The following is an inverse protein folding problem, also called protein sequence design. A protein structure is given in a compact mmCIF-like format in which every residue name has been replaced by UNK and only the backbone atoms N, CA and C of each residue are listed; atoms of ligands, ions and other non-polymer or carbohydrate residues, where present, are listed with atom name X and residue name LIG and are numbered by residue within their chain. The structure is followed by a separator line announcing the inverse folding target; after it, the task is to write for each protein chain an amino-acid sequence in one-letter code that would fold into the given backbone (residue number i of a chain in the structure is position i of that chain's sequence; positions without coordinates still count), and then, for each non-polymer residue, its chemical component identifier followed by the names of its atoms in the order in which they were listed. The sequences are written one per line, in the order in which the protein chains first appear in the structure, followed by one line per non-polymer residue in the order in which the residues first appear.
data_IF_569781827750
#
_entry.id   IF_569781827750
#
_cell.length_a   1.000
_cell.length_b   1.000
_cell.length_c   1.000
_cell.angle_alpha   90.00
_cell.angle_beta   90.00
_cell.angle_gamma   90.00
#
_symmetry.space_group_name_H-M   'P 1'
#
loop_
_entity.id
_entity.type
_entity.pdbx_description
1 polymer ?
#
# COMPACT_ATOMS: atom_id res chain seq x y z
N UNK A 1 -16.80 -15.84 -0.02
CA UNK A 1 -15.95 -14.75 0.21
C UNK A 1 -15.85 -13.30 -0.89
N UNK A 2 -16.77 -12.86 -1.02
CA UNK A 2 -17.03 -11.68 -2.14
C UNK A 2 -16.23 -11.00 -1.38
N UNK A 3 -15.39 -9.63 -2.17
CA UNK A 3 -15.06 -8.67 -1.57
C UNK A 3 -15.83 -7.69 -1.24
N UNK A 4 -17.00 -7.18 -1.44
CA UNK A 4 -17.45 -6.52 -0.49
C UNK A 4 -17.90 -7.62 0.98
N UNK A 5 -18.09 -8.74 0.98
CA UNK A 5 -18.14 -9.26 2.47
C UNK A 5 -16.50 -9.82 2.97
N UNK A 6 -15.51 -9.41 2.39
CA UNK A 6 -14.18 -9.16 2.62
C UNK A 6 -13.87 -7.61 3.11
N UNK A 7 -14.24 -6.53 2.99
CA UNK A 7 -14.34 -5.54 3.24
C UNK A 7 -15.44 -5.33 4.39
N UNK A 8 -16.28 -5.47 4.52
CA UNK A 8 -17.10 -5.61 5.66
C UNK A 8 -16.72 -6.70 6.68
N UNK A 9 -15.56 -7.57 7.09
CA UNK A 9 -14.68 -8.12 7.39
C UNK A 9 -13.83 -7.17 8.24
N UNK A 10 -12.69 -6.59 7.10
CA UNK A 10 -11.70 -6.19 7.17
C UNK A 10 -12.22 -4.60 8.52
N UNK A 11 -13.25 -3.98 8.38
CA UNK A 11 -13.63 -2.68 9.27
C UNK A 11 -13.53 -3.19 9.99
N UNK A 12 -13.96 -4.58 10.84
CA UNK A 12 -13.40 -5.21 11.98
C UNK A 12 -12.22 -5.99 12.85
N UNK A 13 -11.18 -6.20 12.18
CA UNK A 13 -10.07 -7.08 11.39
C UNK A 13 -8.98 -5.59 12.25
N UNK A 14 -9.06 -6.20 13.63
CA UNK A 14 -7.58 -6.45 14.45
C UNK A 14 -6.45 -6.80 13.89
N UNK A 15 -5.45 -6.37 13.83
CA UNK A 15 -4.08 -7.00 12.88
C UNK A 15 -4.35 -8.39 13.21
N UNK A 16 -4.08 -9.06 11.72
CA UNK A 16 -4.29 -10.40 12.22
C UNK A 16 -3.43 -11.39 12.21
N UNK A 17 -1.99 -10.50 12.20
CA UNK A 17 -0.83 -11.04 12.13
C UNK A 17 -0.89 -11.93 13.96
N UNK A 18 -0.70 -13.86 13.62
CA UNK A 18 -0.25 -14.67 14.93
C UNK A 18 0.39 -13.85 16.15
N UNK A 19 1.50 -12.66 15.58
CA UNK A 19 2.31 -11.80 16.25
C UNK A 19 1.42 -10.39 16.38
N UNK A 20 0.33 -9.87 17.08
CA UNK A 20 -0.28 -8.43 17.27
C UNK A 20 1.34 -7.92 17.38
N UNK A 21 1.47 -6.94 16.48
CA UNK A 21 2.52 -5.69 16.54
C UNK A 21 1.14 -4.44 15.95
N UNK A 22 1.36 -3.27 17.06
CA UNK A 22 0.80 -2.52 17.54
C UNK A 22 0.98 -1.75 15.91
N UNK A 23 1.39 -2.02 14.30
CA UNK A 23 1.50 -1.48 13.43
C UNK A 23 0.28 -1.49 12.89
N UNK A 24 -0.98 -0.46 12.57
CA UNK A 24 -2.18 -0.84 12.29
C UNK A 24 -1.88 -0.04 10.85
N UNK A 25 -1.36 1.00 10.65
CA UNK A 25 -0.82 1.56 9.25
C UNK A 25 0.21 1.21 8.49
N UNK A 26 0.38 1.26 6.95
CA UNK A 26 1.81 1.07 6.41
C UNK A 26 2.89 2.01 6.80
N UNK A 27 2.55 3.30 7.13
CA UNK A 27 3.45 3.88 8.07
C UNK A 27 3.81 3.72 8.97
N UNK A 28 3.28 2.96 10.25
CA UNK A 28 3.72 2.55 11.36
C UNK A 28 5.24 1.62 10.70
N UNK A 29 5.41 1.20 9.85
CA UNK A 29 6.75 0.68 9.30
C UNK A 29 7.84 1.47 9.33
N UNK A 30 7.47 2.82 8.59
CA UNK A 30 8.60 3.46 8.07
C UNK A 30 9.32 4.63 9.66
N UNK A 31 8.25 4.82 10.52
CA UNK A 31 8.69 5.68 11.80
C UNK A 31 8.91 4.73 12.78
N UNK A 32 10.25 6.00 13.69
CA UNK A 32 10.53 5.91 15.10
C UNK A 32 8.97 5.79 16.16
N UNK A 33 9.57 5.67 17.67
CA UNK A 33 8.63 5.89 18.44
C UNK A 33 8.01 7.53 18.75
N UNK A 34 9.02 8.67 18.21
CA UNK A 34 8.46 9.54 18.19
C UNK A 34 7.72 10.41 16.36
N UNK A 35 7.49 9.28 15.72
CA UNK A 35 6.78 9.34 14.66
C UNK A 35 7.72 9.97 13.19
N UNK A 36 8.65 10.45 13.56
CA UNK A 36 9.84 10.58 12.27
C UNK A 36 10.12 9.57 11.59
N UNK A 37 10.18 9.49 10.14
CA UNK A 37 10.72 8.89 9.18
C UNK A 37 11.83 8.35 9.17
N UNK A 38 12.38 7.38 9.16
CA UNK A 38 13.63 6.38 9.52
C UNK A 38 13.90 6.39 7.72
N UNK A 39 13.55 6.54 6.86
CA UNK A 39 13.83 5.94 5.58
C UNK A 39 14.14 7.18 4.69
N UNK A 40 15.14 7.39 3.83
CA UNK A 40 15.32 8.77 3.41
C UNK A 40 14.74 8.69 1.46
N UNK A 41 13.97 7.55 1.48
CA UNK A 41 12.76 7.26 0.01
C UNK A 41 11.95 6.54 0.63
N UNK A 42 11.12 6.32 0.30
CA UNK A 42 9.63 5.87 0.11
C UNK A 42 8.97 6.28 -1.60
N UNK A 43 9.37 4.54 -2.42
CA UNK A 43 9.03 4.18 -3.43
C UNK A 43 7.48 4.02 -3.81
N UNK A 44 6.88 3.87 -4.65
CA UNK A 44 5.52 3.68 -4.86
C UNK A 44 5.51 2.12 -5.70
N UNK A 45 4.44 1.71 -5.69
CA UNK A 45 4.62 0.10 -6.93
C UNK A 45 3.85 0.28 -8.11
N UNK A 46 2.90 1.54 -8.03
CA UNK A 46 2.62 2.61 -9.35
C UNK A 46 3.67 3.03 -10.05
N UNK A 47 4.51 3.78 -9.11
CA UNK A 47 5.72 3.92 -10.03
C UNK A 47 6.65 3.27 -10.24
N UNK A 48 7.08 1.84 -10.02
CA UNK A 48 7.95 1.46 -9.64
C UNK A 48 9.60 1.40 -10.50
N UNK A 49 9.26 1.32 -11.30
CA UNK A 49 10.35 1.29 -12.64
C UNK A 49 10.73 2.88 -12.39
N UNK A 50 10.22 3.76 -12.57
CA UNK A 50 10.97 5.32 -12.20
C UNK A 50 11.14 5.57 -10.82
N UNK A 51 10.92 4.71 -9.86
CA UNK A 51 11.60 4.84 -8.40
C UNK A 51 12.47 3.75 -8.67
N UNK A 52 12.70 3.05 -8.74
CA UNK A 52 13.90 1.89 -9.23
C UNK A 52 14.77 2.64 -10.18
N UNK A 53 14.49 3.71 -10.79
CA UNK A 53 15.62 4.33 -11.55
C UNK A 53 16.19 5.35 -10.65
N UNK A 54 15.36 6.26 -10.01
CA UNK A 54 16.09 6.63 -9.56
C UNK A 54 16.89 6.16 -7.96
N UNK A 55 16.54 5.55 -7.24
CA UNK A 55 17.17 4.43 -6.40
C UNK A 55 18.80 4.13 -6.70
N UNK A 56 18.78 3.42 -8.27
CA UNK A 56 19.60 2.96 -8.93
C UNK A 56 20.90 3.80 -8.95
N UNK A 57 20.38 5.01 -9.82
CA UNK A 57 21.28 6.23 -9.80
C UNK A 57 21.67 6.55 -8.26
N UNK A 58 21.21 6.69 -7.45
CA UNK A 58 21.67 7.02 -5.90
C UNK A 58 22.67 5.93 -5.25
N UNK A 59 22.46 4.88 -5.84
CA UNK A 59 23.60 3.81 -5.01
C UNK A 59 24.38 3.55 -6.53
N UNK A 60 24.56 4.09 -7.40
CA UNK A 60 25.54 3.78 -8.55
C UNK A 60 25.28 2.47 -9.76
N UNK A 61 24.31 2.07 -9.32
CA UNK A 61 23.52 0.37 -10.06
C UNK A 61 23.00 0.76 -11.26
N UNK A 62 23.93 -0.06 -12.41
CA UNK A 62 22.77 0.15 -13.52
C UNK A 62 22.27 -1.11 -13.92
N UNK A 63 21.81 -1.75 -12.90
CA UNK A 63 21.24 -3.05 -13.03
C UNK A 63 19.55 -2.65 -13.26
N UNK A 64 18.66 -2.91 -14.25
CA UNK A 64 16.81 -3.01 -14.35
C UNK A 64 16.88 -3.94 -13.51
N UNK A 65 14.98 -3.88 -12.65
CA UNK A 65 14.35 -4.44 -11.44
C UNK A 65 13.53 -5.35 -12.43
N UNK A 66 13.68 -6.57 -12.79
CA UNK A 66 13.34 -7.83 -13.54
C UNK A 66 11.92 -7.93 -12.80
N UNK A 67 10.86 -8.30 -13.19
CA UNK A 67 9.32 -8.75 -13.00
C UNK A 67 9.38 -10.10 -12.90
N UNK A 68 9.85 -10.66 -12.18
CA UNK A 68 9.45 -12.09 -11.94
C UNK A 68 8.10 -12.53 -12.00
N UNK A 69 7.60 -12.21 -10.70
CA UNK A 69 6.27 -12.40 -10.43
C UNK A 69 5.39 -11.83 -10.96
N UNK A 70 4.96 -11.46 -12.30
CA UNK A 70 3.87 -10.86 -13.14
C UNK A 70 2.61 -11.53 -13.49
N UNK A 71 1.80 -10.95 -12.45
CA UNK A 71 0.49 -11.39 -12.14
C UNK A 71 -0.17 -11.52 -13.78
N UNK A 72 -0.19 -12.02 -14.90
CA UNK A 72 -0.71 -12.28 -16.25
C UNK A 72 -2.27 -12.04 -16.14
N UNK A 73 -2.95 -12.12 -15.12
CA UNK A 73 -4.23 -12.49 -15.27
C UNK A 73 -5.46 -11.66 -14.60
N UNK A 74 -4.65 -10.73 -14.41
CA UNK A 74 -5.45 -9.45 -13.75
C UNK A 74 -5.96 -8.16 -15.07
N UNK A 75 -6.99 -9.08 -15.33
CA UNK A 75 -8.16 -8.05 -15.94
C UNK A 75 -8.68 -7.26 -15.96
N UNK A 76 -9.33 -6.95 -14.77
CA UNK A 76 -9.93 -5.81 -13.90
C UNK A 76 -8.99 -4.41 -13.47
N UNK A 77 -9.05 -3.07 -13.39
CA UNK A 77 -8.93 -2.03 -13.01
C UNK A 77 -9.58 -2.44 -10.97
N UNK A 78 -8.73 -2.28 -9.89
CA UNK A 78 -8.87 -2.40 -8.64
C UNK A 78 -10.17 -1.25 -8.54
N UNK A 79 -10.68 -0.78 -8.73
CA UNK A 79 -11.66 0.66 -8.88
C UNK A 79 -12.95 -0.32 -9.06
N UNK A 80 -13.13 -1.49 -9.88
CA UNK A 80 -14.04 -2.12 -10.74
C UNK A 80 -14.65 -3.22 -9.67
N UNK A 81 -13.54 -3.54 -8.26
CA UNK A 81 -14.03 -4.25 -7.51
C UNK A 81 -14.76 -3.15 -6.19
N UNK A 82 -15.18 -2.02 -6.40
CA UNK A 82 -15.31 -1.22 -5.05
C UNK A 82 -16.51 -0.84 -5.36
N UNK A 83 -17.96 -0.65 -4.22
CA UNK A 83 -18.80 0.26 -4.39
C UNK A 83 -18.46 1.46 -3.92
N UNK A 84 -19.95 1.95 -3.55
CA UNK A 84 -19.54 3.55 -2.97
C UNK A 84 -19.50 3.11 -0.98
N UNK A 85 -19.93 2.11 -0.70
CA UNK A 85 -19.90 1.40 0.68
C UNK A 85 -18.76 0.64 0.65
N UNK A 86 -18.45 0.31 0.09
CA UNK A 86 -16.89 -0.45 0.33
C UNK A 86 -15.75 0.40 0.20
N UNK A 87 -15.54 1.33 -0.43
CA UNK A 87 -14.89 2.97 -0.66
C UNK A 87 -14.70 3.42 0.82
N UNK A 88 -15.97 4.29 1.19
CA UNK A 88 -15.88 4.56 2.65
C UNK A 88 -15.39 3.68 3.45
N UNK A 89 -15.48 2.42 3.72
CA UNK A 89 -15.28 1.46 4.67
C UNK A 89 -13.40 1.41 4.44
N UNK A 90 -13.11 1.55 3.55
CA UNK A 90 -11.44 1.28 3.37
C UNK A 90 -11.31 3.01 3.64
N UNK A 91 -11.72 4.08 3.05
CA UNK A 91 -11.12 5.32 3.49
C UNK A 91 -11.26 5.30 5.14
N UNK A 92 -12.17 5.14 5.54
CA UNK A 92 -12.17 5.18 7.23
C UNK A 92 -11.09 4.54 7.58
N UNK A 93 -10.70 3.18 7.25
CA UNK A 93 -10.16 2.35 7.72
C UNK A 93 -8.76 2.85 7.82
N UNK A 94 -8.38 3.20 6.26
CA UNK A 94 -6.75 3.54 6.10
C UNK A 94 -6.40 4.75 5.91
N UNK A 95 -7.40 5.67 6.77
CA UNK A 95 -7.66 7.31 6.57
C UNK A 95 -6.25 7.68 6.62
N UNK A 96 -5.33 6.93 8.09
CA UNK A 96 -4.01 7.93 7.93
C UNK A 96 -3.13 7.26 6.85
N UNK A 97 -2.71 6.23 6.01
CA UNK A 97 -2.31 6.57 4.74
C UNK A 97 -2.23 6.76 4.04
N UNK A 98 -3.28 6.97 3.94
CA UNK A 98 -4.02 7.76 2.50
C UNK A 98 -3.73 9.30 2.34
N UNK A 99 -4.13 9.58 3.46
CA UNK A 99 -4.00 11.28 3.94
C UNK A 99 -2.11 11.72 3.93
N UNK A 100 -1.34 10.66 4.32
CA UNK A 100 -0.17 10.85 4.82
C UNK A 100 0.79 10.22 3.36
N UNK A 101 0.16 9.60 2.44
CA UNK A 101 1.03 9.23 1.27
C UNK A 101 0.08 10.02 0.06
N UNK A 102 -0.82 10.79 0.31
CA UNK A 102 -1.54 11.65 -0.86
C UNK A 102 -2.12 11.09 -1.87
N UNK A 103 -2.79 9.74 -1.35
CA UNK A 103 -3.58 8.95 -1.99
C UNK A 103 -4.77 9.11 -2.38
N UNK A 104 -5.44 9.29 -3.75
CA UNK A 104 -6.80 9.67 -4.55
C UNK A 104 -7.43 7.84 -5.03
N UNK A 105 -8.14 8.13 -4.65
CA UNK A 105 -9.21 6.75 -5.43
C UNK A 105 -9.26 6.88 -6.85
N UNK A 106 -8.27 5.73 -7.28
CA UNK A 106 -7.97 5.34 -8.96
C UNK A 106 -6.82 5.87 -9.42
N UNK A 107 -6.29 6.98 -8.42
CA UNK A 107 -4.76 7.35 -8.84
C UNK A 107 -3.92 5.64 -8.65
#
# INVERSE_FOLDING_TARGET
MTFEEFVAWIKYSSSTCVNSIPHVNQLDWFVDPHGNVLVDFIGRFETIQNDWTTISKRLGLTQELPHENKNLGRSKHYTEYYSEVTKEIIKDKFRVDIEYFGYEFGN
#
